data_IF_414478054200
#
_entry.id   IF_414478054200
#
_cell.length_a   1.000
_cell.length_b   1.000
_cell.length_c   1.000
_cell.angle_alpha   90.00
_cell.angle_beta   90.00
_cell.angle_gamma   90.00
#
_symmetry.space_group_name_H-M   'P 1'
#
loop_
_entity.id
_entity.type
_entity.pdbx_description
1 polymer ?
#
# COMPACT_ATOMS: atom_id res chain seq x y z
N UNK A 1 -53.88 -52.42 26.62
CA UNK A 1 -54.34 -51.39 27.71
C UNK A 1 -53.50 -50.62 28.14
N UNK A 2 -53.43 -49.18 28.36
CA UNK A 2 -53.20 -48.95 29.51
C UNK A 2 -51.22 -48.33 29.42
N UNK A 3 -50.71 -47.36 28.42
CA UNK A 3 -50.70 -46.02 29.56
C UNK A 3 -49.42 -45.77 30.20
N UNK A 4 -48.31 -45.07 29.95
CA UNK A 4 -47.56 -44.32 31.20
C UNK A 4 -46.95 -43.01 30.12
N UNK A 5 -47.16 -41.78 30.40
CA UNK A 5 -47.42 -40.79 29.93
C UNK A 5 -46.22 -39.95 30.23
N UNK A 6 -45.37 -38.92 29.57
CA UNK A 6 -44.29 -38.57 29.34
C UNK A 6 -44.18 -37.38 30.09
N UNK A 7 -43.43 -36.87 30.86
CA UNK A 7 -43.17 -35.54 31.20
C UNK A 7 -41.57 -35.37 31.72
N UNK A 8 -40.60 -35.50 30.86
CA UNK A 8 -39.22 -34.89 32.04
C UNK A 8 -39.27 -33.33 30.68
N UNK A 9 -39.44 -32.12 31.99
CA UNK A 9 -39.15 -30.53 31.76
C UNK A 9 -37.69 -30.65 31.30
N UNK A 10 -36.54 -30.94 30.43
CA UNK A 10 -35.27 -30.00 30.44
C UNK A 10 -35.81 -28.92 29.13
N UNK A 11 -35.03 -27.85 29.77
CA UNK A 11 -35.38 -26.63 29.15
C UNK A 11 -34.56 -25.95 29.38
N UNK A 12 -32.74 -26.40 28.91
CA UNK A 12 -32.05 -25.86 28.41
C UNK A 12 -31.23 -26.25 27.35
N UNK A 13 -31.17 -25.90 26.39
CA UNK A 13 -30.90 -24.68 25.64
C UNK A 13 -28.83 -25.09 25.17
N UNK A 14 -28.65 -25.48 23.66
CA UNK A 14 -28.12 -25.42 23.10
C UNK A 14 -26.50 -25.16 23.20
N UNK A 15 -25.38 -25.74 22.65
CA UNK A 15 -24.12 -25.23 22.41
C UNK A 15 -23.37 -26.26 21.54
N UNK A 16 -24.02 -26.27 20.14
CA UNK A 16 -22.72 -26.61 19.35
C UNK A 16 -21.92 -25.61 18.70
N UNK A 17 -20.72 -26.00 19.19
CA UNK A 17 -19.49 -24.89 18.54
C UNK A 17 -19.02 -25.26 17.70
N UNK A 18 -19.90 -24.55 16.88
CA UNK A 18 -19.71 -24.13 15.35
C UNK A 18 -18.03 -23.30 15.41
N UNK A 19 -16.86 -23.54 15.32
CA UNK A 19 -15.67 -22.43 15.10
C UNK A 19 -15.77 -22.13 13.87
N UNK A 20 -16.77 -20.89 13.64
CA UNK A 20 -16.68 -20.36 12.20
C UNK A 20 -15.04 -19.43 13.05
N UNK A 21 -14.34 -19.60 11.45
CA UNK A 21 -13.40 -18.62 11.47
C UNK A 21 -13.97 -17.52 10.69
N UNK A 22 -14.48 -16.29 11.14
CA UNK A 22 -14.54 -15.31 10.11
C UNK A 22 -13.30 -14.36 10.11
N UNK A 23 -12.77 -15.02 9.17
CA UNK A 23 -11.67 -13.34 8.51
C UNK A 23 -12.92 -12.75 8.02
N UNK A 24 -12.73 -11.88 8.93
CA UNK A 24 -13.07 -10.39 7.97
C UNK A 24 -11.94 -9.69 7.24
N UNK A 25 -12.00 -9.96 6.21
CA UNK A 25 -11.03 -8.29 4.98
C UNK A 25 -11.74 -7.45 4.93
N UNK A 26 -10.66 -6.73 6.12
CA UNK A 26 -11.59 -5.44 5.87
C UNK A 26 -10.61 -4.86 4.67
N UNK A 27 -11.53 -3.83 3.77
CA UNK A 27 -10.75 -3.14 2.76
C UNK A 27 -9.60 -2.88 2.97
N UNK A 28 -9.37 -1.56 4.73
CA UNK A 28 -8.49 -0.70 5.14
C UNK A 28 -7.15 -1.79 5.11
N UNK A 29 -7.00 -2.82 5.87
CA UNK A 29 -6.10 -3.53 5.89
C UNK A 29 -5.01 -4.22 4.53
N UNK A 30 -5.81 -4.33 3.71
CA UNK A 30 -5.59 -4.90 2.37
C UNK A 30 -5.11 -3.72 1.46
N UNK A 31 -5.71 -2.32 1.31
CA UNK A 31 -5.91 -1.39 0.33
C UNK A 31 -5.25 0.05 1.45
N UNK A 32 -5.08 0.14 2.80
CA UNK A 32 -4.89 1.41 3.54
C UNK A 32 -6.08 2.07 3.67
N UNK A 33 -6.34 3.35 4.12
CA UNK A 33 -7.20 4.34 4.62
C UNK A 33 -7.17 4.80 2.69
N UNK A 34 -9.01 4.58 2.37
CA UNK A 34 -9.04 5.22 0.94
C UNK A 34 -9.34 7.06 0.80
N UNK A 35 -8.32 7.75 0.17
CA UNK A 35 -8.43 8.86 -0.33
C UNK A 35 -8.90 9.07 -1.63
N UNK A 36 -10.50 9.29 -1.58
CA UNK A 36 -11.06 9.41 -2.82
C UNK A 36 -9.93 11.23 -3.58
N UNK A 37 -9.59 11.94 -3.37
CA UNK A 37 -8.80 12.68 -4.13
C UNK A 37 -7.53 11.84 -5.08
N UNK A 38 -6.93 10.74 -4.45
CA UNK A 38 -6.47 10.15 -4.94
C UNK A 38 -6.40 8.83 -6.01
N UNK A 39 -7.87 8.63 -6.08
CA UNK A 39 -8.34 7.71 -6.55
C UNK A 39 -7.80 7.19 -8.37
N UNK A 40 -7.56 7.94 -8.69
CA UNK A 40 -7.60 8.18 -9.82
C UNK A 40 -6.04 7.89 -10.31
N UNK A 41 -5.27 7.57 -9.35
CA UNK A 41 -3.50 7.84 -9.12
C UNK A 41 -3.27 5.62 -10.04
N UNK A 42 -2.85 6.10 -11.09
CA UNK A 42 -2.40 4.54 -12.28
C UNK A 42 -1.50 3.93 -11.27
N UNK A 43 -1.36 2.84 -11.37
CA UNK A 43 -1.05 1.69 -10.13
C UNK A 43 -0.31 0.55 -11.35
N UNK A 44 0.70 1.70 -12.49
CA UNK A 44 0.89 1.18 -13.31
C UNK A 44 2.66 1.71 -13.27
N UNK A 45 3.70 1.43 -13.56
CA UNK A 45 5.01 2.14 -13.61
C UNK A 45 4.70 3.13 -14.65
N UNK A 46 4.42 2.58 -16.38
CA UNK A 46 4.79 3.50 -16.83
C UNK A 46 3.41 4.59 -16.99
N UNK A 47 2.46 4.44 -16.31
CA UNK A 47 1.27 5.31 -16.69
C UNK A 47 1.13 6.13 -15.35
N UNK A 48 1.54 5.59 -14.33
CA UNK A 48 1.56 6.35 -13.35
C UNK A 48 2.53 6.88 -12.66
N UNK A 49 3.90 5.87 -12.51
CA UNK A 49 5.00 6.25 -11.66
C UNK A 49 6.06 7.03 -12.49
N UNK A 50 6.38 6.65 -13.51
CA UNK A 50 7.21 6.82 -14.53
C UNK A 50 7.27 8.51 -14.85
N UNK A 51 5.94 8.98 -15.06
CA UNK A 51 5.76 10.84 -15.05
C UNK A 51 6.54 11.42 -14.14
N UNK A 52 6.59 10.89 -12.57
CA UNK A 52 7.12 11.55 -11.44
C UNK A 52 8.47 11.34 -11.31
N UNK A 53 8.92 9.64 -11.82
CA UNK A 53 10.43 10.04 -11.76
C UNK A 53 11.28 10.45 -12.39
N UNK A 54 10.51 10.60 -14.12
CA UNK A 54 11.32 11.58 -14.85
C UNK A 54 11.31 13.23 -14.51
N UNK A 55 9.96 13.68 -14.02
CA UNK A 55 10.38 15.12 -13.44
C UNK A 55 10.33 15.56 -12.50
N UNK A 56 10.65 14.68 -11.27
CA UNK A 56 11.13 14.83 -9.55
C UNK A 56 12.18 14.38 -9.18
N UNK A 57 12.99 12.99 -10.11
CA UNK A 57 14.05 12.20 -9.20
C UNK A 57 15.41 12.30 -10.49
N UNK A 58 14.90 12.17 -11.25
CA UNK A 58 16.28 11.89 -12.82
C UNK A 58 17.24 12.91 -12.59
N UNK A 59 16.57 14.33 -12.60
CA UNK A 59 17.63 15.40 -12.38
C UNK A 59 18.85 14.97 -11.45
N UNK A 60 18.87 14.11 -10.42
CA UNK A 60 19.93 13.94 -9.81
C UNK A 60 20.08 12.32 -9.45
N UNK A 61 19.24 11.64 -9.72
CA UNK A 61 19.22 10.29 -9.75
C UNK A 61 19.36 9.45 -10.68
N UNK A 62 20.45 9.81 -11.80
CA UNK A 62 20.86 9.26 -13.17
C UNK A 62 21.85 8.44 -13.52
N UNK A 63 22.24 7.95 -14.06
CA UNK A 63 23.20 7.10 -14.19
C UNK A 63 24.67 8.01 -14.99
N UNK A 64 24.53 9.01 -15.06
CA UNK A 64 25.70 10.52 -15.50
C UNK A 64 26.00 11.52 -14.19
N UNK A 65 24.62 11.64 -12.67
CA UNK A 65 24.61 12.35 -11.96
C UNK A 65 23.76 11.75 -10.57
N UNK A 66 24.46 10.30 -10.74
CA UNK A 66 24.17 9.56 -9.11
C UNK A 66 24.11 9.96 -7.69
N UNK A 67 23.62 11.11 -7.65
CA UNK A 67 23.45 11.57 -6.23
C UNK A 67 23.16 10.60 -4.78
N UNK A 68 24.09 10.37 -4.07
CA UNK A 68 24.37 9.32 -3.33
C UNK A 68 24.05 7.84 -3.88
N UNK A 69 24.39 8.11 -4.79
CA UNK A 69 25.24 6.44 -5.34
C UNK A 69 23.61 5.76 -6.04
N UNK A 70 22.57 6.83 -6.19
CA UNK A 70 21.21 5.82 -6.95
C UNK A 70 20.93 6.41 -7.93
N UNK A 71 20.67 4.95 -9.19
CA UNK A 71 20.34 5.66 -10.31
C UNK A 71 18.74 5.47 -10.62
N UNK A 72 18.04 6.04 -11.11
CA UNK A 72 16.50 5.75 -11.23
C UNK A 72 16.08 5.82 -12.75
N UNK A 73 16.97 5.87 -13.70
CA UNK A 73 16.84 6.21 -14.76
C UNK A 73 15.86 5.02 -15.65
N UNK A 74 16.22 3.77 -15.49
CA UNK A 74 15.23 2.50 -15.49
C UNK A 74 14.25 2.34 -15.01
N UNK A 75 13.10 1.76 -15.84
CA UNK A 75 12.11 0.63 -14.73
C UNK A 75 12.72 -0.56 -13.48
N UNK A 76 13.49 -1.21 -13.75
CA UNK A 76 14.26 -2.05 -13.16
C UNK A 76 15.11 -1.42 -11.89
N UNK A 77 15.82 0.21 -11.82
CA UNK A 77 16.00 0.83 -10.95
C UNK A 77 14.96 1.16 -9.89
N UNK A 78 14.43 1.96 -10.40
CA UNK A 78 13.42 2.39 -9.64
C UNK A 78 12.91 0.87 -9.11
N UNK A 79 12.14 0.10 -9.65
CA UNK A 79 11.77 -1.61 -8.99
C UNK A 79 12.65 -1.81 -7.63
N UNK A 80 13.63 -1.90 -8.22
CA UNK A 80 14.46 -2.54 -6.71
C UNK A 80 14.74 -1.50 -5.68
N UNK A 81 14.67 -0.33 -6.08
CA UNK A 81 15.01 0.64 -5.04
C UNK A 81 13.43 1.33 -4.30
N UNK A 82 12.52 0.72 -5.03
CA UNK A 82 10.93 1.78 -4.35
C UNK A 82 10.75 1.69 -3.16
N UNK A 83 11.24 0.72 -2.53
CA UNK A 83 10.96 0.88 -0.91
C UNK A 83 12.34 2.04 -0.45
N UNK A 84 13.27 2.21 -1.00
CA UNK A 84 13.87 3.40 -0.33
C UNK A 84 13.65 4.43 -1.15
N UNK A 85 13.04 4.76 -2.40
CA UNK A 85 12.39 5.69 -2.63
C UNK A 85 11.21 6.16 -1.55
N UNK A 86 10.25 5.29 -1.72
CA UNK A 86 9.03 5.29 -0.74
C UNK A 86 9.78 6.12 0.76
N UNK A 87 10.88 5.25 1.77
CA UNK A 87 11.47 6.05 2.68
C UNK A 87 11.74 7.35 2.92
N UNK A 88 12.06 7.89 1.43
CA UNK A 88 13.09 8.96 1.44
C UNK A 88 11.44 10.39 1.32
N UNK A 89 10.82 9.82 0.56
CA UNK A 89 9.38 11.00 -0.40
C UNK A 89 8.57 10.83 0.92
N UNK A 90 8.69 9.94 1.82
CA UNK A 90 7.62 10.46 2.95
C UNK A 90 8.31 10.75 4.13
N UNK A 91 9.32 11.30 4.48
CA UNK A 91 9.60 12.07 5.39
C UNK A 91 9.60 13.33 5.78
N UNK A 92 9.33 13.76 6.57
CA UNK A 92 8.58 15.10 6.66
C UNK A 92 9.55 16.36 6.58
N UNK A 93 8.94 17.48 6.06
CA UNK A 93 9.91 18.27 5.80
C UNK A 93 11.11 19.01 7.04
N UNK A 94 12.21 19.52 6.05
CA UNK A 94 13.21 19.39 6.85
C UNK A 94 14.45 18.26 7.73
N UNK A 95 13.60 17.04 7.19
CA UNK A 95 14.50 15.87 7.64
C UNK A 95 15.73 16.04 6.51
N UNK A 96 16.91 15.94 7.09
CA UNK A 96 18.09 15.72 6.31
C UNK A 96 17.98 14.72 5.02
N UNK A 97 16.71 13.84 5.09
CA UNK A 97 16.94 12.67 4.03
C UNK A 97 15.63 12.63 3.63
N UNK A 98 15.30 13.39 3.65
CA UNK A 98 13.86 13.67 2.69
C UNK A 98 14.17 13.81 1.55
N UNK A 99 13.65 14.01 0.47
CA UNK A 99 13.71 13.72 -0.86
C UNK A 99 12.46 14.13 -1.77
N UNK A 100 12.85 15.44 -3.04
CA UNK A 100 13.59 15.83 -3.15
C UNK A 100 14.32 16.98 -2.25
N UNK A 101 15.98 16.73 -2.19
CA UNK A 101 16.26 17.34 -0.96
C UNK A 101 16.73 19.05 -1.83
N UNK A 102 16.15 19.99 -0.69
CA UNK A 102 15.85 21.21 -0.64
C UNK A 102 15.01 21.82 -1.70
N UNK A 103 13.99 21.00 -2.00
CA UNK A 103 13.19 21.31 -2.44
C UNK A 103 11.61 20.85 -1.77
N UNK A 104 10.67 21.47 -2.32
CA UNK A 104 9.08 21.21 -1.26
C UNK A 104 8.97 19.67 -1.34
N UNK A 105 8.27 18.88 -0.71
CA UNK A 105 7.58 17.95 -0.59
C UNK A 105 6.92 17.25 -1.37
N UNK A 106 7.00 16.27 -1.76
CA UNK A 106 5.74 15.49 -2.98
C UNK A 106 4.39 15.86 -2.22
N UNK A 107 3.63 16.12 -3.67
CA UNK A 107 2.57 16.33 -3.06
C UNK A 107 1.68 14.89 -3.06
N UNK A 108 0.74 14.78 -2.15
CA UNK A 108 0.14 13.36 -1.14
C UNK A 108 -0.23 12.61 -2.47
N UNK A 109 -0.89 12.72 -2.99
CA UNK A 109 -0.94 11.56 -3.59
C UNK A 109 0.07 10.91 -4.69
N UNK A 110 1.03 11.59 -4.62
CA UNK A 110 2.11 11.31 -5.85
C UNK A 110 2.74 10.14 -5.22
N UNK A 111 2.90 10.51 -3.33
CA UNK A 111 3.07 9.41 -2.38
C UNK A 111 2.56 8.34 -2.34
N UNK A 112 1.07 8.74 -2.47
CA UNK A 112 0.00 7.42 -2.09
C UNK A 112 0.12 6.85 -3.23
N UNK A 113 0.65 7.71 -4.68
CA UNK A 113 0.69 6.40 -5.87
C UNK A 113 1.25 5.47 -5.53
N UNK A 114 2.86 6.07 -5.28
CA UNK A 114 4.10 5.20 -4.86
C UNK A 114 3.79 3.59 -3.67
N UNK A 115 2.65 4.28 -3.16
CA UNK A 115 2.56 3.15 -1.80
C UNK A 115 1.84 2.20 -2.64
N UNK A 116 0.73 2.86 -3.42
CA UNK A 116 -0.19 1.78 -3.84
C UNK A 116 0.37 0.94 -5.38
N UNK A 117 1.60 1.14 -6.14
CA UNK A 117 2.14 0.42 -7.06
C UNK A 117 2.99 -0.69 -6.27
N UNK A 118 3.84 0.02 -4.97
CA UNK A 118 4.69 -0.97 -4.51
C UNK A 118 3.18 -2.19 -3.94
N UNK A 119 2.43 -1.76 -3.01
CA UNK A 119 1.39 -2.49 -2.67
C UNK A 119 0.90 -3.52 -3.58
N UNK A 120 0.77 -3.40 -4.88
CA UNK A 120 0.18 -3.77 -5.84
C UNK A 120 1.28 -4.69 -6.88
N UNK A 121 2.38 -5.28 -6.13
CA UNK A 121 3.59 -5.85 -6.42
C UNK A 121 4.15 -4.95 -7.72
N UNK A 122 4.38 -3.66 -7.13
CA UNK A 122 5.24 -2.74 -8.71
C UNK A 122 4.96 -2.92 -10.08
N UNK A 123 4.01 -3.42 -10.70
CA UNK A 123 3.52 -3.86 -12.10
C UNK A 123 4.55 -2.75 -12.98
N UNK A 124 4.73 -2.88 -13.95
CA UNK A 124 5.47 -2.31 -15.10
C UNK A 124 3.91 -1.56 -16.12
N UNK A 125 3.26 -2.23 -16.46
CA UNK A 125 2.54 -1.97 -17.60
C UNK A 125 0.78 -2.60 -17.23
#
# INVERSE_FOLDING_TARGET
MTKAVIRVSFLTLIGAFIITSCYSENYEDLYGPRDPECDSVLTTYTAGIRPWIDAECVDCHNSGASSGGLDLSTYQDVFDNANVVLDRIKREPNDPKMMPLGQPKLPRCTIQGFEKWIAAGKPEN
#
